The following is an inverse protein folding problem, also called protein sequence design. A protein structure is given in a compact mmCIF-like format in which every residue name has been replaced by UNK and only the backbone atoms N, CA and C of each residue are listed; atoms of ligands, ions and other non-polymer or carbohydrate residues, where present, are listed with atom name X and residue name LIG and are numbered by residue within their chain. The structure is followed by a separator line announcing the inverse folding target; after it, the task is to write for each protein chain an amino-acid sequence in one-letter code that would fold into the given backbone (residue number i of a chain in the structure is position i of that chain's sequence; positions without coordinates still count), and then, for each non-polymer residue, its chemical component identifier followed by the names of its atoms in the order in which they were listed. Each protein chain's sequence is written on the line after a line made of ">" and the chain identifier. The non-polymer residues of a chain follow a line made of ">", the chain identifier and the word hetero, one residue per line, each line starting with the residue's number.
data_IF_515229024413
#
_entry.id   IF_515229024413
#
_cell.length_a   1.000
_cell.length_b   1.000
_cell.length_c   1.000
_cell.angle_alpha   90.00
_cell.angle_beta   90.00
_cell.angle_gamma   90.00
#
_symmetry.space_group_name_H-M   'P 1'
#
loop_
_entity.id
_entity.type
_entity.pdbx_description
1 polymer ?
#
# COMPACT_ATOMS: atom_id res chain seq x y z
N UNK A 1 -2.56 8.34 27.67
CA UNK A 1 -1.44 6.88 26.99
C UNK A 1 -2.45 6.33 25.97
N UNK A 2 -2.97 4.91 26.32
CA UNK A 2 -3.68 3.94 25.83
C UNK A 2 -4.71 4.29 24.79
N UNK A 3 -5.71 5.46 25.37
CA UNK A 3 -6.55 6.09 24.55
C UNK A 3 -6.26 6.80 23.09
N UNK A 4 -4.94 7.66 23.24
CA UNK A 4 -4.11 8.42 22.47
C UNK A 4 -3.66 7.54 21.34
N UNK A 5 -2.70 6.35 21.34
CA UNK A 5 -2.59 4.94 20.95
C UNK A 5 -3.64 4.75 20.24
N UNK A 6 -4.83 4.71 20.65
CA UNK A 6 -6.29 4.14 20.19
C UNK A 6 -6.42 4.75 18.74
N UNK A 7 -6.59 5.94 19.56
CA UNK A 7 -7.38 7.05 18.10
C UNK A 7 -6.42 6.74 16.87
N UNK A 8 -4.72 7.20 17.35
CA UNK A 8 -3.74 6.85 16.14
C UNK A 8 -3.86 5.84 15.12
N UNK A 9 -4.02 4.84 15.94
CA UNK A 9 -4.30 3.76 15.18
C UNK A 9 -4.89 3.15 14.26
N UNK A 10 -6.67 3.92 14.87
CA UNK A 10 -7.89 3.97 14.30
C UNK A 10 -7.85 5.27 12.98
N UNK A 11 -7.17 6.08 13.33
CA UNK A 11 -6.59 7.29 12.17
C UNK A 11 -6.37 7.13 10.86
N UNK A 12 -5.17 5.99 11.23
CA UNK A 12 -4.14 5.47 10.41
C UNK A 12 -4.70 4.08 9.10
N UNK A 13 -6.17 3.25 10.53
CA UNK A 13 -6.72 2.48 9.78
C UNK A 13 -7.42 2.96 8.54
N UNK A 14 -8.04 3.72 9.09
CA UNK A 14 -9.22 5.15 8.46
C UNK A 14 -8.08 5.47 6.83
N UNK A 15 -7.30 6.40 7.34
CA UNK A 15 -6.61 6.98 5.95
C UNK A 15 -5.94 5.96 5.27
N UNK A 16 -5.38 5.07 5.69
CA UNK A 16 -4.92 3.65 4.37
C UNK A 16 -5.75 2.82 4.03
N UNK A 17 -6.91 2.65 4.64
CA UNK A 17 -7.63 1.66 4.40
C UNK A 17 -7.06 0.22 4.01
N UNK A 18 -6.05 0.25 4.95
CA UNK A 18 -5.62 -1.19 4.68
C UNK A 18 -5.55 -2.21 6.28
N UNK A 19 -7.10 -2.94 5.41
CA UNK A 19 -7.17 -4.13 6.20
C UNK A 19 -6.15 -5.18 6.06
N UNK A 20 -5.47 -5.64 7.78
CA UNK A 20 -4.43 -6.30 7.86
C UNK A 20 -5.31 -8.03 7.72
N UNK A 21 -4.97 -8.40 6.32
CA UNK A 21 -4.73 -10.46 6.78
C UNK A 21 -3.76 -11.06 8.06
N UNK A 22 -4.42 -11.94 8.70
CA UNK A 22 -3.79 -12.09 9.64
C UNK A 22 -2.56 -12.84 9.33
N UNK A 23 -1.48 -12.90 9.96
CA UNK A 23 -0.05 -13.37 9.64
C UNK A 23 -0.02 -15.21 9.44
N UNK A 24 -1.20 -15.94 9.62
CA UNK A 24 -1.58 -17.24 9.53
C UNK A 24 -2.41 -17.45 8.02
N UNK A 25 -2.82 -16.47 7.51
CA UNK A 25 -3.16 -16.37 6.15
C UNK A 25 -3.10 -15.97 5.38
N UNK A 26 -2.53 -15.05 4.99
CA UNK A 26 -1.42 -14.23 4.22
C UNK A 26 -0.52 -13.75 4.39
N UNK A 27 0.64 -12.96 3.06
CA UNK A 27 2.03 -12.27 2.53
C UNK A 27 2.12 -11.55 2.05
N UNK A 28 3.05 -10.77 2.10
CA UNK A 28 3.07 -9.94 0.95
C UNK A 28 4.60 -10.46 0.51
N UNK A 29 5.12 -10.92 -0.41
CA UNK A 29 6.39 -11.70 -1.47
C UNK A 29 6.79 -10.73 -2.70
N UNK A 30 7.89 -11.23 -3.15
CA UNK A 30 8.05 -11.11 -4.23
C UNK A 30 7.84 -12.54 -5.34
N UNK A 31 7.72 -11.99 -6.31
CA UNK A 31 7.70 -12.98 -7.45
C UNK A 31 8.97 -13.65 -8.23
N UNK A 32 8.77 -14.87 -8.40
CA UNK A 32 9.98 -15.57 -9.23
C UNK A 32 9.78 -17.11 -10.38
N UNK A 33 10.34 -16.91 -10.95
CA UNK A 33 9.67 -18.35 -12.32
C UNK A 33 10.60 -19.35 -11.90
N UNK A 34 9.54 -20.74 -12.32
CA UNK A 34 9.86 -21.45 -11.80
C UNK A 34 10.69 -22.33 -13.65
N UNK A 35 12.39 -22.00 -13.28
CA UNK A 35 12.58 -22.17 -14.75
C UNK A 35 13.34 -23.49 -15.17
N UNK A 36 13.03 -24.37 -14.53
CA UNK A 36 12.42 -25.82 -14.79
C UNK A 36 11.56 -26.33 -14.93
N UNK A 37 10.64 -25.61 -14.79
CA UNK A 37 9.38 -26.28 -15.39
C UNK A 37 8.66 -27.47 -14.30
N UNK A 38 8.89 -26.99 -13.49
CA UNK A 38 7.83 -28.30 -12.10
C UNK A 38 6.67 -28.05 -12.00
N UNK A 39 6.12 -27.07 -12.35
CA UNK A 39 4.97 -26.20 -12.22
C UNK A 39 4.40 -26.38 -13.46
N UNK A 40 3.00 -26.67 -12.99
CA UNK A 40 1.87 -27.11 -13.93
C UNK A 40 1.49 -25.49 -14.50
N UNK A 41 0.60 -25.36 -15.57
CA UNK A 41 0.22 -24.01 -15.56
C UNK A 41 -1.57 -24.24 -14.48
N UNK A 42 -1.10 -22.89 -13.57
CA UNK A 42 -2.63 -22.64 -12.97
C UNK A 42 -1.86 -23.26 -11.28
N UNK A 43 -1.12 -23.42 -11.24
CA UNK A 43 -0.06 -24.34 -9.93
C UNK A 43 1.53 -23.14 -9.77
N UNK A 44 1.18 -22.89 -8.41
CA UNK A 44 2.21 -21.86 -7.82
C UNK A 44 2.96 -22.33 -6.87
N UNK A 45 4.31 -22.63 -6.41
CA UNK A 45 4.94 -22.68 -4.69
C UNK A 45 5.07 -21.77 -4.40
N UNK A 46 4.75 -21.92 -2.78
CA UNK A 46 4.74 -20.35 -2.30
C UNK A 46 5.62 -21.37 -0.93
N UNK A 47 6.32 -21.26 -0.05
CA UNK A 47 7.29 -21.29 1.12
C UNK A 47 7.51 -20.05 1.83
N UNK A 48 6.85 -19.90 2.85
CA UNK A 48 7.50 -18.98 3.74
C UNK A 48 7.58 -19.39 5.21
N UNK A 49 8.71 -18.47 5.83
CA UNK A 49 8.94 -18.26 6.98
C UNK A 49 7.93 -17.87 8.13
N UNK A 50 7.32 -19.11 8.65
CA UNK A 50 6.68 -19.00 10.36
C UNK A 50 7.07 -17.67 11.34
N UNK A 51 8.08 -18.53 11.36
CA UNK A 51 8.97 -17.40 13.19
C UNK A 51 10.41 -16.98 12.77
N UNK A 52 10.63 -15.86 12.60
CA UNK A 52 11.84 -14.91 12.32
C UNK A 52 12.76 -15.34 13.93
N UNK A 53 13.17 -16.65 14.28
CA UNK A 53 13.70 -17.15 14.93
C UNK A 53 15.04 -17.20 14.42
N UNK A 54 16.43 -16.23 14.84
CA UNK A 54 17.79 -16.72 14.35
C UNK A 54 18.11 -17.66 14.23
N UNK A 55 17.80 -18.44 15.73
CA UNK A 55 18.41 -19.91 15.72
C UNK A 55 18.10 -21.14 14.46
N UNK A 56 16.68 -21.24 14.68
CA UNK A 56 15.87 -22.03 14.14
C UNK A 56 14.89 -21.48 13.26
N UNK A 57 14.65 -20.60 12.08
CA UNK A 57 13.64 -20.74 11.10
C UNK A 57 12.86 -21.43 10.96
N UNK A 58 11.54 -21.86 11.18
CA UNK A 58 10.66 -22.91 10.75
C UNK A 58 10.20 -21.89 9.48
N UNK A 59 9.94 -23.18 8.71
CA UNK A 59 9.74 -23.29 7.35
C UNK A 59 8.04 -23.58 7.59
N UNK A 60 6.91 -23.38 6.26
CA UNK A 60 5.96 -23.78 6.09
C UNK A 60 5.91 -24.07 4.38
N UNK A 61 5.59 -24.88 3.94
CA UNK A 61 5.41 -25.17 2.42
C UNK A 61 4.04 -25.25 2.65
N UNK A 62 3.56 -24.28 1.62
CA UNK A 62 1.43 -23.93 1.78
C UNK A 62 1.14 -25.01 0.90
N UNK A 63 -0.18 -25.52 0.71
CA UNK A 63 -0.74 -26.71 0.30
C UNK A 63 -1.91 -26.11 -0.10
N UNK A 64 -2.67 -25.60 -1.19
CA UNK A 64 -4.46 -25.36 -0.89
C UNK A 64 -4.43 -24.50 -1.67
N UNK A 65 -5.86 -23.45 -1.99
CA UNK A 65 -6.13 -23.10 -2.80
C UNK A 65 -5.44 -21.60 -1.89
N UNK A 66 -5.17 -20.98 -3.27
CA UNK A 66 -4.39 -19.30 -2.53
C UNK A 66 -5.36 -18.15 -3.44
N UNK A 67 -5.33 -17.09 -3.06
CA UNK A 67 -5.56 -15.88 -4.07
C UNK A 67 -4.21 -15.05 -4.45
N UNK A 68 -4.70 -14.43 -4.98
CA UNK A 68 -2.77 -13.74 -5.80
C UNK A 68 -3.53 -12.18 -5.78
N UNK A 69 -2.94 -11.53 -5.60
CA UNK A 69 -3.24 -9.78 -6.05
C UNK A 69 -1.86 -8.97 -6.17
N UNK A 70 -1.92 -8.13 -6.99
CA UNK A 70 -0.80 -7.06 -7.10
C UNK A 70 -1.29 -5.63 -6.66
N UNK A 71 -0.75 -4.87 -6.11
CA UNK A 71 -1.54 -3.47 -6.05
C UNK A 71 -0.60 -2.30 -7.00
N UNK A 72 -1.27 -1.40 -7.63
CA UNK A 72 -3.18 -1.24 -7.89
C UNK A 72 -3.92 -2.38 -8.56
N UNK A 73 -4.89 -2.30 -8.29
CA UNK A 73 -6.14 -3.38 -8.91
C UNK A 73 -6.71 -2.49 -9.83
N UNK A 74 -7.50 -2.15 -11.01
CA UNK A 74 -8.23 -1.67 -11.89
C UNK A 74 -9.37 -3.16 -12.39
N UNK A 75 -9.12 -3.93 -12.74
CA UNK A 75 -10.36 -4.56 -12.48
C UNK A 75 -10.84 -6.12 -11.84
N UNK A 76 -11.51 -6.54 -12.11
CA UNK A 76 -11.67 -7.89 -11.10
C UNK A 76 -11.51 -9.26 -11.38
N UNK A 77 -10.54 -8.86 -12.93
CA UNK A 77 -9.78 -10.32 -13.33
C UNK A 77 -8.49 -10.11 -12.71
N UNK A 78 -8.09 -8.74 -12.06
CA UNK A 78 -6.80 -8.96 -11.45
C UNK A 78 -6.24 -9.65 -9.75
N UNK A 79 -7.53 -10.16 -9.54
CA UNK A 79 -7.88 -10.98 -8.28
C UNK A 79 -7.87 -12.64 -8.65
N UNK A 80 -6.53 -13.18 -8.72
CA UNK A 80 -6.40 -14.61 -9.44
C UNK A 80 -6.14 -15.59 -8.33
N UNK A 81 -7.53 -16.42 -8.36
CA UNK A 81 -7.35 -18.37 -7.76
C UNK A 81 -6.57 -19.01 -8.15
N UNK A 82 -5.52 -19.73 -7.41
CA UNK A 82 -4.24 -20.24 -8.22
C UNK A 82 -4.07 -21.73 -6.75
N UNK A 83 -3.26 -22.98 -7.38
CA UNK A 83 -3.36 -24.00 -6.47
C UNK A 83 -1.77 -23.75 -5.96
N UNK A 84 -1.29 -23.40 -4.55
CA UNK A 84 -0.53 -24.07 -3.99
C UNK A 84 0.09 -25.72 -3.85
N UNK A 85 1.16 -25.47 -4.34
CA UNK A 85 1.41 -27.54 -4.50
C UNK A 85 2.85 -27.82 -3.93
N UNK A 86 2.90 -28.89 -2.86
CA UNK A 86 4.11 -28.63 -2.87
C UNK A 86 5.25 -29.47 -4.04
N UNK A 87 6.58 -28.91 -3.58
CA UNK A 87 7.78 -29.20 -5.03
C UNK A 87 9.03 -29.16 -4.13
N UNK A 88 9.43 -31.06 -3.90
CA UNK A 88 10.56 -30.97 -3.26
C UNK A 88 11.73 -30.32 -4.01
N UNK A 89 11.53 -30.34 -4.99
CA UNK A 89 12.26 -29.87 -6.01
C UNK A 89 13.30 -28.23 -5.99
N UNK A 90 11.66 -27.16 -4.99
CA UNK A 90 12.21 -26.02 -4.90
C UNK A 90 11.89 -25.78 -3.24
N UNK A 91 12.45 -26.57 -2.57
CA UNK A 91 11.87 -25.99 -1.04
C UNK A 91 13.23 -25.33 -0.40
N UNK A 92 13.95 -25.25 -1.56
CA UNK A 92 15.09 -23.96 -1.33
C UNK A 92 15.01 -22.71 -1.12
N UNK A 93 13.54 -22.26 -2.08
CA UNK A 93 13.24 -21.14 -2.50
C UNK A 93 12.41 -20.69 -1.00
N UNK A 94 12.16 -19.71 -0.11
CA UNK A 94 11.61 -19.64 0.87
C UNK A 94 11.46 -17.96 0.63
N UNK A 95 10.15 -17.78 1.40
CA UNK A 95 9.36 -16.27 1.44
C UNK A 95 9.72 -15.46 -0.01
N UNK A 96 9.38 -16.26 -1.10
CA UNK A 96 9.29 -15.85 -2.54
C UNK A 96 8.37 -17.03 -3.15
N UNK A 97 7.19 -16.15 -3.92
CA UNK A 97 6.22 -17.33 -4.61
C UNK A 97 6.68 -17.43 -6.02
N UNK A 98 6.67 -18.56 -6.54
CA UNK A 98 7.07 -18.75 -7.71
C UNK A 98 6.07 -19.50 -9.32
N UNK A 99 6.29 -18.65 -9.50
CA UNK A 99 5.48 -18.64 -10.90
C UNK A 99 5.93 -20.08 -12.24
N UNK A 100 4.87 -20.77 -12.69
CA UNK A 100 4.95 -21.73 -13.60
C UNK A 100 5.52 -21.03 -14.56
N UNK A 101 6.58 -21.41 -15.72
CA UNK A 101 6.75 -21.09 -17.01
C UNK A 101 6.10 -21.57 -17.74
N UNK A 102 5.29 -22.67 -17.78
CA UNK A 102 4.13 -22.84 -18.72
C UNK A 102 2.69 -22.50 -18.80
N UNK A 103 2.14 -22.65 -19.76
CA UNK A 103 0.90 -22.18 -19.74
C UNK A 103 0.80 -21.02 -21.43
N UNK A 104 -0.46 -20.67 -21.03
CA UNK A 104 -0.97 -19.54 -22.35
C UNK A 104 -0.17 -18.07 -21.86
N UNK A 105 -1.02 -17.06 -20.69
CA UNK A 105 -0.61 -16.38 -20.39
C UNK A 105 0.08 -15.90 -18.74
N UNK A 106 0.95 -15.71 -18.78
CA UNK A 106 2.14 -15.80 -16.93
C UNK A 106 0.79 -15.50 -16.30
N UNK A 107 0.65 -16.01 -14.98
CA UNK A 107 -0.29 -15.48 -13.99
C UNK A 107 0.41 -14.26 -13.66
N UNK A 108 1.37 -13.75 -13.52
CA UNK A 108 1.81 -12.40 -12.78
C UNK A 108 1.16 -11.41 -13.70
N UNK A 109 1.37 -11.72 -15.10
CA UNK A 109 0.67 -10.80 -16.11
C UNK A 109 -0.65 -10.63 -16.63
N UNK A 110 -1.22 -12.00 -15.86
CA UNK A 110 -2.67 -11.36 -15.13
C UNK A 110 -3.15 -10.83 -14.63
N UNK A 111 -2.18 -10.33 -13.52
CA UNK A 111 -2.55 -9.54 -11.97
C UNK A 111 -1.99 -8.00 -12.23
N UNK A 112 -2.85 -7.39 -12.96
CA UNK A 112 -2.75 -6.29 -13.02
C UNK A 112 -1.53 -5.65 -14.00
N UNK A 113 -0.94 -6.95 -15.18
CA UNK A 113 0.13 -6.26 -15.60
C UNK A 113 1.52 -6.64 -14.89
N UNK A 114 1.49 -7.26 -14.23
CA UNK A 114 2.86 -7.49 -13.23
C UNK A 114 3.85 -8.80 -14.17
N UNK A 115 4.90 -8.43 -13.61
CA UNK A 115 6.34 -9.32 -14.10
C UNK A 115 7.12 -9.83 -12.87
N UNK A 116 8.16 -10.10 -13.01
CA UNK A 116 9.52 -10.35 -12.40
C UNK A 116 10.51 -9.68 -11.98
N UNK A 117 10.32 -8.69 -12.47
CA UNK A 117 11.50 -7.43 -12.17
C UNK A 117 11.73 -6.89 -10.43
N UNK A 118 10.67 -7.41 -9.83
CA UNK A 118 10.99 -6.82 -8.41
C UNK A 118 9.55 -6.22 -7.68
N UNK A 119 8.49 -6.75 -8.87
CA UNK A 119 7.18 -6.86 -8.01
C UNK A 119 6.88 -7.73 -6.71
N UNK A 120 5.99 -6.82 -6.10
CA UNK A 120 5.63 -7.37 -4.70
C UNK A 120 4.12 -7.86 -5.07
N UNK A 121 3.92 -9.34 -4.31
CA UNK A 121 2.68 -9.99 -4.68
C UNK A 121 1.97 -9.97 -3.59
N UNK A 122 0.46 -10.00 -2.92
CA UNK A 122 -0.03 -10.18 -1.55
C UNK A 122 -0.71 -11.31 -1.97
N UNK A 123 -0.38 -12.16 -1.35
CA UNK A 123 -1.04 -13.93 -1.40
C UNK A 123 -1.79 -14.49 0.02
N UNK A 124 -3.07 -14.37 -0.42
CA UNK A 124 -3.55 -14.75 0.75
C UNK A 124 -4.80 -16.11 0.38
N UNK A 125 -4.80 -16.65 1.87
CA UNK A 125 -5.78 -17.88 2.02
C UNK A 125 -6.79 -18.14 3.05
N UNK A 126 -7.08 -17.14 3.27
CA UNK A 126 -8.45 -16.81 4.58
C UNK A 126 -9.16 -17.37 4.11
N UNK A 127 -10.26 -18.37 4.40
CA UNK A 127 -11.23 -18.79 3.72
C UNK A 127 -12.54 -17.43 3.49
N UNK A 128 -12.51 -17.00 4.39
CA UNK A 128 -13.46 -15.54 4.60
C UNK A 128 -13.37 -14.40 3.30
N UNK A 129 -12.38 -14.36 3.00
CA UNK A 129 -11.64 -13.85 1.94
C UNK A 129 -11.67 -14.34 0.55
N UNK A 130 -11.71 -16.10 0.51
CA UNK A 130 -12.00 -16.87 -0.79
C UNK A 130 -13.49 -16.07 -1.40
N UNK A 131 -13.42 -15.58 -2.60
CA UNK A 131 -14.49 -16.03 -3.83
C UNK A 131 -14.40 -17.62 -4.60
N UNK A 132 -16.02 -17.44 -4.14
CA UNK A 132 -16.32 -19.24 -5.44
C UNK A 132 -15.81 -19.26 -6.87
N UNK A 133 -15.23 -17.76 -7.62
CA UNK A 133 -15.24 -17.26 -8.90
C UNK A 133 -14.13 -16.54 -9.03
N UNK A 134 -13.42 -16.55 -10.16
CA UNK A 134 -12.35 -15.27 -10.30
C UNK A 134 -13.28 -14.99 -11.92
N UNK A 135 -13.00 -13.60 -11.87
CA UNK A 135 -13.30 -13.08 -13.45
C UNK A 135 -12.33 -13.44 -14.78
N UNK A 136 -12.12 -13.76 -15.57
CA UNK A 136 -11.23 -13.57 -16.77
C UNK A 136 -9.92 -12.34 -16.43
N UNK A 137 -8.45 -12.55 -16.92
CA UNK A 137 -8.06 -11.05 -16.49
C UNK A 137 -8.02 -10.22 -17.70
N UNK A 138 -7.88 -8.96 -17.20
CA UNK A 138 -8.24 -8.11 -18.10
C UNK A 138 -7.03 -7.80 -19.37
N UNK A 139 -7.50 -8.03 -19.83
CA UNK A 139 -6.93 -7.50 -21.85
C UNK A 139 -7.21 -6.10 -22.02
N UNK A 140 -6.13 -5.20 -21.89
CA UNK A 140 -6.11 -4.02 -22.67
C UNK A 140 -5.29 -4.06 -24.08
N UNK A 141 -5.93 -3.62 -24.56
CA UNK A 141 -5.30 -3.31 -26.62
C UNK A 141 -4.20 -2.01 -26.31
N UNK A 142 -3.35 -2.47 -26.25
CA UNK A 142 -1.74 -1.71 -26.62
C UNK A 142 -1.53 -1.38 -27.83
N UNK A 143 -1.67 -0.01 -27.89
CA UNK A 143 -0.95 0.84 -29.32
C UNK A 143 0.81 0.35 -29.81
N UNK A 144 1.03 -0.13 -31.05
CA UNK A 144 1.97 -0.94 -31.34
C UNK A 144 2.89 0.84 -31.50
N UNK A 145 4.47 0.85 -30.52
CA UNK A 145 5.12 1.87 -30.62
C UNK A 145 5.84 1.68 -32.29
N UNK A 146 5.73 3.10 -32.90
CA UNK A 146 6.66 3.17 -34.25
C UNK A 146 8.36 2.76 -34.00
N UNK A 147 8.34 1.66 -34.25
CA UNK A 147 10.23 0.73 -33.99
C UNK A 147 10.82 1.69 -35.28
N UNK A 148 10.28 2.25 -35.98
CA UNK A 148 11.00 2.67 -37.87
C UNK A 148 12.33 3.45 -37.09
N UNK A 149 13.08 4.08 -36.23
CA UNK A 149 13.86 4.82 -36.58
C UNK A 149 14.93 4.33 -35.11
N UNK A 150 16.21 4.27 -35.14
CA UNK A 150 17.41 4.17 -34.91
C UNK A 150 17.83 5.41 -34.49
N UNK A 151 17.65 5.45 -33.21
CA UNK A 151 17.86 6.64 -32.44
C UNK A 151 18.99 7.22 -31.72
N UNK A 152 19.88 8.21 -32.34
CA UNK A 152 20.91 8.62 -32.20
C UNK A 152 20.88 9.44 -30.66
N UNK A 153 22.43 9.13 -29.68
CA UNK A 153 22.52 9.55 -28.28
C UNK A 153 22.03 11.30 -28.72
N UNK A 154 22.10 12.06 -29.65
CA UNK A 154 22.37 13.16 -30.24
C UNK A 154 20.46 13.76 -29.83
N UNK A 155 19.84 13.34 -30.82
CA UNK A 155 18.64 12.74 -31.09
C UNK A 155 17.83 12.92 -29.16
N UNK A 156 18.30 11.51 -28.68
CA UNK A 156 18.22 11.61 -27.27
C UNK A 156 17.84 12.78 -26.47
N UNK A 157 19.46 13.37 -26.29
CA UNK A 157 19.49 14.50 -25.28
C UNK A 157 18.48 16.08 -26.00
N UNK A 158 18.27 16.23 -27.31
CA UNK A 158 17.62 17.31 -28.16
C UNK A 158 16.20 16.92 -27.36
N UNK A 159 15.54 15.52 -27.87
CA UNK A 159 14.45 15.06 -27.49
C UNK A 159 13.91 14.74 -25.63
N UNK A 160 14.64 14.41 -25.25
CA UNK A 160 14.15 14.00 -23.44
C UNK A 160 13.64 14.97 -22.79
N UNK A 161 14.04 16.58 -22.99
CA UNK A 161 13.90 17.60 -22.28
C UNK A 161 12.54 17.66 -22.17
N UNK A 162 11.83 17.62 -23.90
CA UNK A 162 10.67 17.86 -24.57
C UNK A 162 9.90 17.04 -23.77
N UNK A 163 10.09 15.70 -23.92
CA UNK A 163 9.14 14.87 -23.69
C UNK A 163 9.15 15.18 -22.27
N UNK A 164 10.09 15.08 -21.48
CA UNK A 164 10.04 15.40 -19.71
C UNK A 164 8.99 16.48 -19.42
N UNK A 165 9.21 17.79 -20.19
CA UNK A 165 7.78 18.29 -19.66
C UNK A 165 6.54 18.50 -20.12
N UNK A 166 6.62 17.28 -21.23
CA UNK A 166 4.72 16.49 -21.58
C UNK A 166 4.36 15.94 -21.12
N UNK A 167 5.28 14.84 -20.66
CA UNK A 167 5.00 13.84 -19.84
C UNK A 167 4.52 14.44 -18.59
N UNK A 168 5.27 15.37 -17.46
CA UNK A 168 4.96 16.17 -16.24
C UNK A 168 3.99 17.00 -16.57
N UNK A 169 3.25 17.45 -17.98
CA UNK A 169 1.80 18.55 -17.71
C UNK A 169 0.93 17.44 -18.44
N UNK A 170 0.94 15.93 -18.89
CA UNK A 170 -0.01 15.42 -19.41
C UNK A 170 -0.32 13.68 -18.27
N UNK A 171 0.59 13.58 -17.43
CA UNK A 171 0.61 12.78 -16.79
C UNK A 171 -0.69 12.79 -15.50
N UNK A 172 -1.53 11.70 -16.12
CA UNK A 172 -3.47 11.78 -15.77
C UNK A 172 -3.29 10.39 -14.78
N UNK A 173 -2.33 9.74 -14.48
CA UNK A 173 -2.21 8.72 -13.70
C UNK A 173 -2.87 8.51 -12.51
N UNK A 174 -2.67 9.48 -11.66
CA UNK A 174 -3.36 10.18 -10.10
C UNK A 174 -4.18 10.40 -10.28
N UNK A 175 -5.36 11.49 -11.23
CA UNK A 175 -6.84 12.00 -11.49
C UNK A 175 -6.92 10.50 -11.99
N UNK A 176 -6.92 9.80 -13.10
CA UNK A 176 -7.65 8.78 -13.65
C UNK A 176 -7.73 7.71 -12.66
N UNK A 177 -7.23 7.29 -11.84
CA UNK A 177 -6.97 6.35 -10.73
C UNK A 177 -8.10 6.74 -9.64
N UNK A 178 -7.91 8.00 -8.93
CA UNK A 178 -9.31 8.63 -8.24
C UNK A 178 -10.49 8.56 -8.89
N UNK A 179 -10.89 8.86 -9.95
CA UNK A 179 -11.95 9.07 -10.84
C UNK A 179 -12.29 7.27 -10.71
N UNK A 180 -11.13 6.44 -11.53
CA UNK A 180 -11.59 5.17 -11.86
C UNK A 180 -11.77 4.44 -10.30
N UNK A 181 -11.46 5.11 -8.97
CA UNK A 181 -11.72 4.42 -7.68
C UNK A 181 -13.66 4.46 -7.20
N UNK A 182 -13.90 5.88 -7.80
CA UNK A 182 -15.13 6.72 -7.04
C UNK A 182 -16.20 6.18 -8.49
N UNK A 183 -16.02 5.87 -9.87
CA UNK A 183 -16.80 5.28 -10.47
C UNK A 183 -16.99 3.84 -10.24
N UNK A 184 -16.40 3.33 -9.99
CA UNK A 184 -16.03 1.83 -9.20
C UNK A 184 -17.14 1.48 -8.11
N UNK A 185 -16.96 2.29 -7.39
CA UNK A 185 -17.94 2.30 -6.15
C UNK A 185 -19.30 2.71 -6.46
N UNK A 186 -19.44 3.58 -7.72
CA UNK A 186 -20.87 4.56 -7.81
C UNK A 186 -21.78 3.14 -8.52
N UNK A 187 -20.87 2.65 -9.92
CA UNK A 187 -21.48 2.01 -10.83
C UNK A 187 -20.92 0.65 -11.13
N UNK A 188 -20.02 -0.10 -10.48
CA UNK A 188 -19.71 -1.34 -10.42
C UNK A 188 -18.27 -1.46 -11.42
N UNK A 189 -17.58 -2.29 -10.83
CA UNK A 189 -16.34 -2.46 -11.91
C UNK A 189 -16.54 -3.35 -13.62
N UNK A 190 -17.58 -3.62 -13.73
CA UNK A 190 -17.90 -4.12 -14.78
C UNK A 190 -18.70 -3.03 -15.87
N UNK A 191 -18.55 -1.67 -14.99
CA UNK A 191 -19.13 -0.67 -15.96
C UNK A 191 -18.67 -0.20 -16.87
N UNK A 192 -19.12 -0.03 -18.36
CA UNK A 192 -17.91 0.51 -19.31
C UNK A 192 -17.07 1.91 -19.12
N UNK A 193 -17.36 2.32 -18.50
CA UNK A 193 -16.75 3.40 -18.07
C UNK A 193 -15.40 3.29 -17.27
N UNK A 194 -15.69 2.37 -15.60
CA UNK A 194 -14.47 2.33 -15.10
C UNK A 194 -13.46 1.16 -16.04
N UNK A 195 -14.25 0.14 -16.77
CA UNK A 195 -13.21 -0.80 -17.40
C UNK A 195 -12.36 0.71 -18.65
N UNK A 196 -13.41 1.38 -19.45
CA UNK A 196 -12.50 2.61 -20.11
C UNK A 196 -10.93 3.42 -19.63
N UNK A 197 -11.98 3.80 -17.97
CA UNK A 197 -10.94 4.12 -17.16
C UNK A 197 -9.62 3.40 -16.71
N UNK A 198 -9.70 1.52 -16.78
CA UNK A 198 -8.86 1.05 -16.43
C UNK A 198 -7.42 0.85 -17.42
N UNK A 199 -8.29 0.73 -18.27
CA UNK A 199 -7.48 1.16 -19.73
C UNK A 199 -6.66 1.95 -20.45
N UNK A 200 -7.10 3.37 -19.76
CA UNK A 200 -6.39 4.69 -20.03
C UNK A 200 -5.34 4.59 -18.58
N UNK A 201 -5.67 4.01 -17.73
CA UNK A 201 -4.47 4.25 -17.01
C UNK A 201 -3.67 3.12 -16.99
N UNK A 202 -3.73 2.11 -17.48
CA UNK A 202 -3.06 0.73 -17.98
C UNK A 202 -1.43 1.38 -19.13
N UNK A 203 -2.30 2.06 -19.98
CA UNK A 203 -1.56 2.69 -21.35
C UNK A 203 -0.87 3.49 -20.57
N UNK A 204 -1.67 4.56 -19.95
CA UNK A 204 -0.82 5.65 -18.90
C UNK A 204 0.44 5.31 -17.92
N UNK A 205 0.59 4.13 -17.97
CA UNK A 205 1.66 3.67 -16.77
C UNK A 205 2.74 3.18 -17.87
N UNK A 206 2.47 3.09 -19.02
CA UNK A 206 3.48 2.49 -19.77
C UNK A 206 3.89 3.41 -20.62
N UNK A 207 3.37 4.64 -20.80
CA UNK A 207 4.16 6.04 -21.21
C UNK A 207 4.98 6.32 -21.44
N UNK A 208 6.05 6.76 -20.17
CA UNK A 208 7.20 6.65 -20.05
C UNK A 208 8.18 5.73 -20.59
N UNK A 209 7.24 4.30 -20.81
CA UNK A 209 8.50 3.61 -21.53
C UNK A 209 8.40 3.22 -22.94
N UNK A 210 7.15 3.45 -23.57
CA UNK A 210 6.81 3.14 -24.69
C UNK A 210 6.47 5.12 -25.68
N UNK A 211 6.36 5.92 -25.15
CA UNK A 211 6.00 6.88 -25.23
C UNK A 211 4.86 7.23 -26.12
N UNK A 212 3.76 6.36 -25.52
CA UNK A 212 2.29 6.39 -26.41
C UNK A 212 1.29 6.57 -25.04
N UNK A 213 0.81 7.66 -25.84
CA UNK A 213 0.12 8.72 -24.36
C UNK A 213 -1.32 8.47 -24.91
N UNK A 214 -2.25 7.88 -23.43
CA UNK A 214 -3.96 7.38 -23.53
C UNK A 214 -4.30 8.70 -23.94
N UNK A 215 -5.48 8.60 -24.54
CA UNK A 215 -6.24 9.70 -24.42
C UNK A 215 -6.98 10.49 -23.11
N UNK A 216 -7.17 11.65 -23.24
CA UNK A 216 -7.53 12.43 -22.08
C UNK A 216 -8.90 12.21 -21.44
N UNK A 217 -8.91 12.53 -20.36
CA UNK A 217 -10.01 12.33 -19.64
C UNK A 217 -11.47 13.30 -19.97
N UNK A 218 -12.36 12.25 -20.70
CA UNK A 218 -13.70 12.82 -20.74
C UNK A 218 -14.62 13.48 -19.67
N UNK A 219 -15.52 14.04 -19.83
CA UNK A 219 -16.34 14.80 -18.70
C UNK A 219 -17.25 13.80 -18.25
N UNK A 220 -17.34 12.76 -18.63
CA UNK A 220 -18.21 11.21 -18.10
C UNK A 220 -17.52 10.41 -16.76
N UNK A 221 -16.06 10.34 -17.46
CA UNK A 221 -14.97 10.09 -16.31
C UNK A 221 -14.65 10.99 -15.21
N UNK A 222 -15.11 12.05 -15.50
CA UNK A 222 -14.61 12.58 -14.11
C UNK A 222 -16.17 12.46 -12.91
N UNK A 223 -15.42 12.91 -11.71
CA UNK A 223 -16.55 12.65 -10.51
C UNK A 223 -16.55 14.53 -10.06
N UNK A 224 -17.76 15.08 -10.39
CA UNK A 224 -17.81 16.43 -9.47
C UNK A 224 -18.22 16.23 -8.26
N UNK A 225 -17.99 14.94 -7.65
CA UNK A 225 -18.08 15.17 -6.03
C UNK A 225 -16.95 13.97 -5.86
N UNK A 226 -17.15 14.10 -4.81
CA UNK A 226 -15.58 12.97 -4.14
C UNK A 226 -16.76 12.34 -2.81
N UNK A 227 -16.27 11.17 -2.38
CA UNK A 227 -16.92 10.51 -1.50
C UNK A 227 -15.91 10.85 -0.26
N UNK A 228 -16.97 10.85 1.23
CA UNK A 228 -16.46 11.36 1.97
C UNK A 228 -15.72 10.44 2.47
N UNK A 229 -15.18 9.35 2.42
CA UNK A 229 -14.13 8.81 2.61
C UNK A 229 -12.92 8.69 2.02
N UNK A 230 -12.69 8.89 1.18
CA UNK A 230 -11.34 9.63 0.25
C UNK A 230 -10.74 10.71 0.84
N UNK A 231 -11.67 11.73 2.12
CA UNK A 231 -10.94 12.47 2.98
C UNK A 231 -10.12 13.80 1.70
N UNK A 232 -10.66 14.01 0.82
CA UNK A 232 -10.22 15.23 -0.14
C UNK A 232 -11.31 16.50 0.19
N UNK A 233 -10.67 17.61 0.24
CA UNK A 233 -10.96 19.24 0.22
C UNK A 233 -11.33 19.57 -0.93
N UNK A 234 -10.93 19.29 -2.08
CA UNK A 234 -10.61 19.72 -3.16
C UNK A 234 -12.37 20.41 -4.33
N UNK A 235 -13.33 18.90 -3.47
CA UNK A 235 -14.63 18.93 -4.16
C UNK A 235 -15.36 19.02 -3.02
N UNK A 236 -16.47 18.97 -3.33
CA UNK A 236 -17.99 18.77 -2.31
C UNK A 236 -18.17 17.49 -2.01
N UNK A 237 -17.78 16.40 -0.78
CA UNK A 237 -17.89 15.76 -0.03
C UNK A 237 -19.65 15.11 -0.21
N UNK A 238 -19.55 13.60 -0.44
CA UNK A 238 -20.78 13.25 -0.36
C UNK A 238 -20.63 11.60 0.12
N UNK A 239 -21.77 10.79 1.17
CA UNK A 239 -21.54 9.89 1.63
C UNK A 239 -22.22 8.37 1.10
N UNK A 240 -21.36 7.97 0.33
CA UNK A 240 -21.92 6.19 -0.24
C UNK A 240 -22.32 5.51 0.84
N UNK A 241 -23.52 4.32 0.82
CA UNK A 241 -24.14 3.15 1.76
C UNK A 241 -23.25 1.77 1.24
N UNK A 242 -21.46 2.00 1.13
CA UNK A 242 -20.99 1.13 0.77
C UNK A 242 -20.06 -0.04 1.68
N UNK A 243 -18.77 -0.71 1.56
CA UNK A 243 -18.37 -0.80 2.93
C UNK A 243 -17.27 0.41 3.21
N UNK A 244 -16.51 0.96 2.51
CA UNK A 244 -15.65 1.76 2.63
C UNK A 244 -16.16 2.95 3.49
N UNK A 245 -17.40 3.31 3.36
CA UNK A 245 -17.89 4.58 3.18
C UNK A 245 -18.79 4.62 4.43
N UNK A 246 -19.24 3.06 5.07
CA UNK A 246 -19.51 2.81 6.59
C UNK A 246 -18.28 2.35 7.16
N UNK A 247 -17.46 2.08 6.72
CA UNK A 247 -16.08 1.80 7.47
C UNK A 247 -15.77 3.12 8.11
N UNK A 248 -15.61 4.24 7.00
CA UNK A 248 -15.03 5.74 7.24
C UNK A 248 -15.91 6.05 8.38
N UNK A 249 -16.80 5.93 8.33
CA UNK A 249 -18.27 6.22 9.38
C UNK A 249 -18.10 5.93 10.39
N UNK A 250 -17.61 4.58 10.54
CA UNK A 250 -17.99 3.50 11.75
C UNK A 250 -16.26 4.13 12.61
N UNK A 251 -15.37 4.39 11.66
CA UNK A 251 -14.29 4.75 12.56
C UNK A 251 -14.26 6.17 12.66
N UNK A 252 -14.82 7.02 12.20
CA UNK A 252 -15.45 8.48 12.66
C UNK A 252 -15.40 8.55 13.80
N UNK A 253 -16.75 7.53 14.26
CA UNK A 253 -17.77 7.72 15.35
C UNK A 253 -16.91 7.20 16.45
N UNK A 254 -15.81 5.73 16.62
CA UNK A 254 -15.93 5.50 17.46
C UNK A 254 -14.63 6.58 17.78
N UNK A 255 -13.97 7.11 16.47
CA UNK A 255 -13.04 8.50 17.34
C UNK A 255 -13.38 9.53 18.37
N UNK A 256 -14.38 9.55 17.91
CA UNK A 256 -15.64 10.91 18.23
C UNK A 256 -15.92 10.48 19.74
N UNK A 257 -16.34 9.21 20.07
CA UNK A 257 -16.31 8.70 21.38
C UNK A 257 -15.06 8.72 22.35
N UNK A 258 -14.39 7.86 21.86
CA UNK A 258 -12.77 8.06 22.19
C UNK A 258 -12.49 9.42 23.05
N UNK A 259 -13.03 10.64 21.87
CA UNK A 259 -12.53 11.70 21.99
C UNK A 259 -13.84 12.92 23.86
N UNK A 260 -14.64 12.30 23.60
CA UNK A 260 -15.96 12.54 24.29
C UNK A 260 -15.47 12.03 25.26
N UNK A 261 -15.40 10.34 26.00
CA UNK A 261 -14.88 9.95 27.19
C UNK A 261 -13.59 10.63 27.75
N UNK A 262 -12.77 11.22 27.15
CA UNK A 262 -11.64 12.26 27.08
C UNK A 262 -11.78 13.50 28.16
N UNK A 263 -13.07 14.19 27.48
CA UNK A 263 -13.54 15.32 27.94
C UNK A 263 -14.21 15.44 29.10
N UNK A 264 -14.75 13.85 29.58
CA UNK A 264 -15.35 13.56 31.05
C UNK A 264 -14.69 13.42 31.81
N UNK A 265 -13.59 13.19 31.87
CA UNK A 265 -12.24 13.03 33.08
C UNK A 265 -11.14 13.93 33.21
N UNK A 266 -11.97 14.58 33.59
CA UNK A 266 -11.33 16.12 34.19
C UNK A 266 -11.34 15.92 35.93
N UNK A 267 -10.74 14.97 36.38
CA UNK A 267 -10.15 14.74 37.11
C UNK A 267 -9.08 16.08 37.10
N UNK A 268 -8.36 16.53 37.97
CA UNK A 268 -7.41 17.06 38.61
C UNK A 268 -6.58 16.13 38.81
N UNK A 269 -5.42 15.85 38.29
CA UNK A 269 -4.32 14.98 38.08
C UNK A 269 -3.99 14.58 39.36
N UNK A 270 -4.35 13.65 40.37
CA UNK A 270 -4.19 13.08 41.82
C UNK A 270 -2.78 12.62 41.53
N UNK A 271 -1.58 13.20 42.86
CA UNK A 271 -0.53 12.86 42.28
C UNK A 271 -0.74 11.26 42.73
N UNK A 272 0.14 10.56 42.25
CA UNK A 272 0.47 9.04 42.64
C UNK A 272 1.03 8.99 43.62
N UNK A 273 0.77 8.29 44.93
CA UNK A 273 1.86 8.49 46.12
C UNK A 273 3.13 7.15 46.05
N UNK A 274 2.97 6.35 44.79
CA UNK A 274 4.17 5.52 44.52
C UNK A 274 5.05 6.51 43.89
N UNK A 275 4.85 7.47 43.40
CA UNK A 275 6.18 7.93 42.44
C UNK A 275 5.95 9.43 43.11
N UNK A 276 5.82 9.93 44.52
CA UNK A 276 5.87 10.65 45.31
C UNK A 276 7.15 10.48 45.95
N UNK A 277 8.33 11.58 45.58
CA UNK A 277 9.93 10.94 45.78
C UNK A 277 10.01 12.00 47.17
N UNK A 278 10.19 11.76 48.52
CA UNK A 278 10.30 12.12 49.52
C UNK A 278 11.47 13.75 49.09
N UNK A 279 11.45 14.83 49.51
CA UNK A 279 11.91 15.86 49.59
C UNK A 279 12.16 16.38 47.93
N UNK A 280 11.84 16.34 46.43
CA UNK A 280 11.26 16.17 45.52
C UNK A 280 10.59 18.44 45.09
N UNK A 281 10.05 18.61 46.77
CA UNK A 281 10.01 20.11 46.67
C UNK A 281 11.65 21.32 46.10
N UNK A 282 12.53 20.74 46.68
CA UNK A 282 13.54 21.32 46.51
C UNK A 282 13.75 21.57 44.88
N UNK A 283 13.58 20.40 44.33
CA UNK A 283 13.97 20.31 42.84
C UNK A 283 13.20 21.05 41.69
N UNK A 284 11.82 21.34 42.37
CA UNK A 284 10.38 21.70 41.38
C UNK A 284 10.80 22.55 40.86
N UNK A 285 11.18 23.67 41.06
CA UNK A 285 12.12 25.29 40.02
C UNK A 285 13.14 24.63 38.86
N UNK A 286 13.96 23.65 39.21
CA UNK A 286 14.84 23.28 38.57
C UNK A 286 14.01 22.12 37.12
N UNK A 287 12.72 21.42 37.95
CA UNK A 287 11.96 20.86 37.10
C UNK A 287 11.10 21.44 36.39
N UNK A 288 10.70 22.53 36.98
CA UNK A 288 9.45 23.33 35.90
C UNK A 288 10.52 24.04 34.43
N UNK A 289 11.71 24.87 35.29
CA UNK A 289 12.27 25.06 34.37
C UNK A 289 12.40 24.17 33.15
N UNK A 290 13.41 23.03 33.35
CA UNK A 290 13.57 21.73 32.28
C UNK A 290 12.18 21.12 31.33
N UNK A 291 11.18 21.14 32.41
CA UNK A 291 9.56 21.04 31.88
C UNK A 291 9.23 21.84 30.35
N UNK A 292 9.72 23.47 30.81
CA UNK A 292 9.30 24.73 29.92
C UNK A 292 10.29 24.26 28.93
N UNK A 293 11.67 24.18 29.03
CA UNK A 293 12.93 24.20 27.65
C UNK A 293 12.01 22.79 27.04
N UNK A 294 11.29 21.67 27.77
CA UNK A 294 10.99 20.45 26.89
C UNK A 294 9.88 21.05 26.18
N UNK A 295 8.80 21.43 26.25
CA UNK A 295 7.55 22.12 26.22
C UNK A 295 7.82 22.56 24.80
N UNK A 296 8.81 24.02 24.98
CA UNK A 296 9.77 24.83 23.72
C UNK A 296 10.13 23.56 22.40
N UNK A 297 10.36 22.70 23.08
CA UNK A 297 11.51 22.16 22.19
C UNK A 297 10.41 20.93 21.39
N UNK A 298 9.41 20.21 22.30
CA UNK A 298 8.38 19.90 21.59
C UNK A 298 7.49 20.84 20.34
N UNK A 299 7.27 21.80 21.00
CA UNK A 299 6.35 22.92 20.10
C UNK A 299 6.93 23.46 18.57
N UNK A 300 8.27 23.63 18.86
CA UNK A 300 8.90 23.64 17.62
C UNK A 300 9.02 22.27 16.68
N UNK A 301 9.27 21.36 17.40
CA UNK A 301 9.51 20.10 16.55
C UNK A 301 8.01 19.83 15.70
N UNK A 302 6.72 20.35 16.55
CA UNK A 302 5.58 19.87 16.24
C UNK A 302 4.53 21.51 14.72
N UNK A 303 5.71 22.58 14.87
CA UNK A 303 5.74 23.88 14.11
C UNK A 303 6.25 23.47 12.78
N UNK A 304 7.16 22.62 13.26
CA UNK A 304 8.32 22.61 12.20
C UNK A 304 8.00 20.94 11.20
N UNK A 305 6.83 20.22 11.61
CA UNK A 305 6.53 19.17 11.17
C UNK A 305 4.87 19.39 11.23
N UNK A 306 4.76 20.23 11.18
CA UNK A 306 2.94 20.92 10.64
C UNK A 306 1.80 19.92 11.49
N UNK A 307 2.30 19.36 13.34
CA UNK A 307 1.57 18.84 13.70
C UNK A 307 0.67 19.00 14.40
N UNK A 308 -0.34 18.42 15.09
CA UNK A 308 -1.00 19.02 15.77
C UNK A 308 -1.47 18.63 17.71
N UNK A 309 -0.60 17.73 17.27
CA UNK A 309 -0.27 16.87 18.92
C UNK A 309 1.43 16.14 19.06
N UNK A 310 1.54 15.85 20.62
CA UNK A 310 2.83 15.47 21.19
C UNK A 310 2.64 13.99 20.57
N UNK A 311 1.42 13.21 20.63
CA UNK A 311 0.98 11.85 20.21
C UNK A 311 1.44 11.42 18.70
N UNK A 312 1.14 12.35 17.50
CA UNK A 312 1.67 12.89 16.31
C UNK A 312 3.11 13.15 16.52
N UNK A 313 4.10 13.48 17.11
CA UNK A 313 5.44 13.46 16.73
C UNK A 313 6.03 12.47 17.51
N UNK A 314 5.18 11.30 18.66
CA UNK A 314 5.80 10.22 18.83
C UNK A 314 5.51 9.29 17.70
N UNK A 315 4.71 8.72 16.76
CA UNK A 315 4.54 8.18 15.89
C UNK A 315 5.40 8.95 14.80
N UNK A 316 5.99 9.82 14.60
CA UNK A 316 6.86 10.18 13.56
C UNK A 316 8.04 9.53 13.84
N UNK A 317 8.27 10.01 15.15
CA UNK A 317 9.83 9.64 16.05
C UNK A 317 9.89 7.46 15.53
N UNK A 318 8.74 6.91 16.00
CA UNK A 318 8.66 5.84 15.97
C UNK A 318 8.78 5.12 14.19
N UNK A 319 8.73 5.91 12.91
CA UNK A 319 8.38 5.77 12.34
C UNK A 319 9.96 6.37 11.01
N UNK A 320 10.38 7.33 11.76
CA UNK A 320 11.82 7.35 11.48
C UNK A 320 12.72 6.30 11.69
N UNK A 321 12.51 5.73 12.86
CA UNK A 321 13.41 4.72 13.25
C UNK A 321 12.87 3.64 12.79
N UNK A 322 11.63 3.33 12.53
CA UNK A 322 11.34 2.11 11.17
C UNK A 322 12.67 2.52 10.10
N UNK A 323 12.12 3.52 9.50
CA UNK A 323 12.88 3.85 7.98
C UNK A 323 13.96 3.71 8.71
N UNK A 324 15.05 4.04 9.20
CA UNK A 324 16.35 3.95 9.37
C UNK A 324 16.32 2.33 9.70
N UNK A 325 15.73 1.48 10.26
CA UNK A 325 15.80 0.10 10.50
C UNK A 325 15.55 -0.61 8.83
N UNK A 326 14.67 0.10 7.98
CA UNK A 326 14.59 -0.25 6.85
C UNK A 326 15.73 0.33 5.24
N UNK A 327 16.44 1.41 5.59
CA UNK A 327 17.16 2.01 4.97
C UNK A 327 18.57 1.12 5.12
N UNK A 328 18.50 0.92 6.55
CA UNK A 328 19.74 0.14 7.16
C UNK A 328 20.08 -1.40 6.25
N UNK A 329 18.66 -2.08 5.59
CA UNK A 329 18.54 -3.04 4.83
C UNK A 329 18.94 -2.97 3.41
N UNK A 330 18.85 -1.78 3.07
CA UNK A 330 18.73 -0.98 1.67
C UNK A 330 20.63 -0.92 1.49
N UNK A 331 21.17 -0.33 2.82
CA UNK A 331 22.60 0.12 2.63
C UNK A 331 23.65 -1.36 2.31
N UNK A 332 22.75 -2.02 3.20
CA UNK A 332 23.56 -3.55 3.20
C UNK A 332 23.79 -4.19 1.93
N UNK A 333 22.66 -3.87 1.11
CA UNK A 333 22.47 -4.65 -0.36
C UNK A 333 23.44 -3.68 -1.12
N UNK A 334 23.04 -2.49 -0.84
CA UNK A 334 24.36 -1.63 -1.89
C UNK A 334 25.70 -2.27 -1.64
N UNK A 335 26.61 -2.70 -0.08
CA UNK A 335 27.26 -2.64 -0.05
C UNK A 335 28.21 -4.03 -0.37
N UNK A 336 26.83 -5.14 -0.89
CA UNK A 336 27.00 -6.38 -1.27
C UNK A 336 27.44 -6.80 -3.03
N UNK A 337 27.47 -5.76 -3.50
CA UNK A 337 27.42 -5.02 -5.35
C UNK A 337 29.01 -4.53 -5.08
N UNK A 338 29.68 -4.55 -4.48
CA UNK A 338 31.09 -4.24 -4.51
C UNK A 338 31.85 -5.25 -3.86
N UNK A 339 31.93 -6.71 -4.08
CA UNK A 339 33.07 -7.10 -4.01
C UNK A 339 33.26 -8.21 -5.18
#
# INVERSE_FOLDING_TARGET
>A
MVQADALMNLKFIDEKKQVRVPKHLGRTTIGAADFNGFLKPGEVFFQYTEKLDPKCPSKIVHVGPVAIIRSPMYSLGDLRFVKAVDCEELHNLVDVLIFPTVGGRPIQDQISGGDLDGDEYVVFWDPDLMLPFSQPPAEFVHPEPDESSKVTVNEIQAKFPIFREKYMREDMVGNASNNHAILAELCGYDNEQVVELAAKIDISLLYFKNGIQAKPLVQHEMSAFDPDHMMKDQKPAFSLNNVIGNFHRDCRTIMEEILEVKEQDQSSPVLDPLIEFPGWEEWKNEAQTSLDAFKTQVDVLMLENNLNSIGELGVLQSRIRRWEISSFSMDIMGCLGQC
#
